data_IF_080791045590
#
_entry.id   IF_080791045590
#
_cell.length_a   1.000
_cell.length_b   1.000
_cell.length_c   1.000
_cell.angle_alpha   90.00
_cell.angle_beta   90.00
_cell.angle_gamma   90.00
#
_symmetry.space_group_name_H-M   'P 1'
#
loop_
_entity.id
_entity.type
_entity.pdbx_description
1 polymer ?
#
# COMPACT_ATOMS: atom_id res chain seq x y z
N UNK A 1 -35.89 35.33 10.46
CA UNK A 1 -36.31 35.85 12.10
C UNK A 1 -35.55 34.53 12.71
N UNK A 2 -35.13 34.80 13.25
CA UNK A 2 -34.45 33.17 14.67
C UNK A 2 -35.85 33.31 15.36
N UNK A 3 -36.73 32.07 15.57
CA UNK A 3 -37.66 32.35 16.59
C UNK A 3 -37.45 32.65 18.14
N UNK A 4 -37.47 33.55 18.93
CA UNK A 4 -36.53 33.33 20.43
C UNK A 4 -37.54 32.48 21.10
N UNK A 5 -36.61 31.23 21.81
CA UNK A 5 -36.55 30.36 21.99
C UNK A 5 -37.81 31.17 23.80
N UNK A 6 -38.62 30.19 23.57
CA UNK A 6 -39.84 30.29 24.58
C UNK A 6 -39.24 29.90 25.79
N UNK A 7 -40.01 30.05 27.16
CA UNK A 7 -39.19 29.89 28.18
C UNK A 7 -40.16 29.75 29.13
N UNK A 8 -40.52 28.51 29.72
CA UNK A 8 -41.65 28.07 31.14
C UNK A 8 -41.89 29.15 32.05
N UNK A 9 -42.80 29.05 33.02
CA UNK A 9 -42.73 29.70 34.24
C UNK A 9 -41.61 29.43 35.23
N UNK A 10 -40.66 29.04 34.99
CA UNK A 10 -39.62 27.97 35.62
C UNK A 10 -38.39 27.93 34.79
N UNK A 11 -38.11 29.13 34.02
CA UNK A 11 -37.41 29.16 32.73
C UNK A 11 -36.72 28.34 32.24
N UNK A 12 -37.58 27.41 32.23
CA UNK A 12 -36.94 26.07 31.35
C UNK A 12 -37.20 26.32 29.91
N UNK A 13 -36.27 26.15 28.71
CA UNK A 13 -37.28 26.14 27.34
C UNK A 13 -37.78 25.26 26.70
N UNK A 14 -39.31 25.75 26.48
CA UNK A 14 -40.17 24.94 26.04
C UNK A 14 -40.11 24.46 24.77
N UNK A 15 -40.48 22.85 25.04
CA UNK A 15 -40.06 22.39 23.77
C UNK A 15 -38.41 21.44 23.79
N UNK A 16 -37.65 21.44 24.51
CA UNK A 16 -36.55 21.15 24.60
C UNK A 16 -36.00 20.64 25.64
N UNK A 17 -35.40 19.21 25.99
CA UNK A 17 -35.04 18.46 26.48
C UNK A 17 -33.77 18.95 27.63
N UNK A 18 -33.68 19.55 28.74
CA UNK A 18 -32.37 19.86 29.47
C UNK A 18 -31.81 18.61 29.54
N UNK A 19 -30.12 18.77 28.86
CA UNK A 19 -29.31 17.51 28.98
C UNK A 19 -28.29 18.19 29.92
N UNK A 20 -27.71 17.20 30.62
CA UNK A 20 -26.48 17.74 31.21
C UNK A 20 -25.50 16.46 31.06
N UNK A 21 -24.04 16.60 30.91
CA UNK A 21 -23.21 16.09 30.44
C UNK A 21 -22.84 15.96 32.08
N UNK A 22 -22.53 15.15 33.37
CA UNK A 22 -21.95 15.33 34.38
C UNK A 22 -20.34 14.73 34.36
N UNK A 23 -19.96 15.60 34.07
CA UNK A 23 -18.30 15.53 33.19
C UNK A 23 -17.55 14.77 34.53
N UNK A 24 -16.37 14.17 33.87
CA UNK A 24 -15.47 13.96 34.19
C UNK A 24 -15.23 13.33 35.70
N UNK A 25 -15.47 12.13 35.88
CA UNK A 25 -15.00 12.00 37.13
C UNK A 25 -13.15 11.96 37.53
N UNK A 26 -12.68 11.46 36.39
CA UNK A 26 -11.55 11.82 36.17
C UNK A 26 -10.53 12.80 36.50
N UNK A 27 -10.91 14.29 36.49
CA UNK A 27 -10.26 15.40 37.14
C UNK A 27 -10.46 15.91 38.69
N UNK A 28 -11.71 14.64 39.05
CA UNK A 28 -11.83 14.52 40.47
C UNK A 28 -11.00 14.57 41.50
N UNK A 29 -10.96 14.84 42.74
CA UNK A 29 -9.46 13.96 43.56
C UNK A 29 -10.40 13.97 45.10
N UNK A 30 -9.58 12.58 45.59
CA UNK A 30 -10.17 11.94 46.78
C UNK A 30 -11.50 11.20 46.73
N UNK A 31 -11.87 11.74 48.04
CA UNK A 31 -13.62 10.94 48.22
C UNK A 31 -14.49 11.75 46.79
N UNK A 32 -14.18 12.88 46.16
CA UNK A 32 -15.30 12.73 45.10
C UNK A 32 -15.11 12.08 43.94
N UNK A 33 -13.83 11.66 43.63
CA UNK A 33 -13.17 11.00 42.49
C UNK A 33 -13.81 9.45 43.24
N UNK A 34 -14.01 9.09 44.07
CA UNK A 34 -15.08 7.97 44.19
C UNK A 34 -16.35 7.92 44.57
N UNK A 35 -16.72 8.79 44.29
CA UNK A 35 -18.15 9.34 44.34
C UNK A 35 -18.76 9.26 42.89
N UNK A 36 -18.00 9.74 41.93
CA UNK A 36 -18.08 10.13 40.69
C UNK A 36 -17.73 8.43 39.58
N UNK A 37 -17.04 7.94 40.34
CA UNK A 37 -16.72 6.89 40.04
C UNK A 37 -18.14 6.02 39.15
N UNK A 38 -18.13 4.97 38.33
CA UNK A 38 -19.43 4.30 37.74
C UNK A 38 -20.69 5.01 37.11
N UNK A 39 -21.27 4.00 36.74
CA UNK A 39 -22.56 4.92 35.46
C UNK A 39 -23.63 5.24 36.54
N UNK A 40 -24.29 4.21 37.30
CA UNK A 40 -25.33 5.04 37.73
C UNK A 40 -24.73 5.85 38.76
N UNK A 41 -23.86 6.06 39.27
CA UNK A 41 -23.94 7.12 40.12
C UNK A 41 -23.46 8.16 39.31
N UNK A 42 -22.88 8.59 38.01
CA UNK A 42 -22.85 9.45 37.50
C UNK A 42 -24.00 9.92 37.05
N UNK A 43 -25.15 9.01 36.54
CA UNK A 43 -26.71 8.59 36.19
C UNK A 43 -27.37 9.26 37.52
N UNK A 44 -27.44 9.01 38.76
CA UNK A 44 -27.65 9.69 39.67
C UNK A 44 -27.68 11.22 40.19
N UNK A 45 -26.52 11.61 40.22
CA UNK A 45 -26.08 13.33 40.01
C UNK A 45 -26.80 14.14 38.70
N UNK A 46 -26.75 13.44 37.59
CA UNK A 46 -27.41 14.14 36.42
C UNK A 46 -29.22 14.02 37.31
N UNK A 47 -29.54 13.22 38.09
CA UNK A 47 -31.16 13.00 38.13
C UNK A 47 -31.49 14.03 39.69
N UNK A 48 -30.55 14.11 40.65
CA UNK A 48 -30.00 14.89 41.92
C UNK A 48 -30.40 16.33 40.73
N UNK A 49 -29.56 17.17 40.59
CA UNK A 49 -29.66 18.31 39.58
C UNK A 49 -30.77 18.30 38.79
N UNK A 50 -31.78 17.86 38.75
CA UNK A 50 -33.28 18.10 38.20
C UNK A 50 -32.51 17.71 36.55
N UNK A 51 -31.95 16.95 36.01
CA UNK A 51 -32.38 17.04 34.46
C UNK A 51 -32.85 16.15 33.52
N UNK A 52 -33.43 16.39 32.59
CA UNK A 52 -34.52 15.20 31.96
C UNK A 52 -33.53 14.08 31.37
N UNK A 53 -32.37 14.42 31.03
CA UNK A 53 -31.45 13.60 29.96
C UNK A 53 -29.72 13.67 30.56
N UNK A 54 -29.26 12.53 30.58
CA UNK A 54 -27.92 13.04 30.45
C UNK A 54 -26.87 12.01 29.52
N UNK A 55 -25.88 12.69 29.17
CA UNK A 55 -24.51 11.99 28.43
C UNK A 55 -23.64 11.81 29.28
N UNK A 56 -23.35 10.19 29.45
CA UNK A 56 -22.47 9.76 30.71
C UNK A 56 -21.18 9.56 30.04
N UNK A 57 -20.12 10.03 30.44
CA UNK A 57 -18.81 9.72 30.32
C UNK A 57 -18.44 8.50 30.53
N UNK A 58 -18.34 7.51 29.42
CA UNK A 58 -17.65 5.56 29.98
C UNK A 58 -16.23 5.99 29.84
N UNK A 59 -15.65 5.98 30.78
CA UNK A 59 -14.28 6.69 31.31
C UNK A 59 -13.33 5.55 31.02
N UNK A 60 -14.08 4.35 32.05
CA UNK A 60 -12.95 3.00 31.40
C UNK A 60 -13.69 1.61 31.16
N UNK A 61 -13.38 0.96 30.90
CA UNK A 61 -14.11 -0.69 30.62
C UNK A 61 -14.58 -1.42 31.69
N UNK A 62 -14.11 -0.67 33.11
CA UNK A 62 -14.22 -1.08 34.17
C UNK A 62 -15.62 -1.46 34.96
N UNK A 63 -16.26 0.02 34.14
CA UNK A 63 -17.69 0.22 34.56
C UNK A 63 -18.90 -0.45 34.34
N UNK A 64 -18.32 -1.00 33.28
CA UNK A 64 -19.19 -1.85 32.38
C UNK A 64 -19.49 -3.28 33.86
N UNK A 65 -18.37 -3.45 34.09
CA UNK A 65 -18.17 -4.79 35.23
C UNK A 65 -18.94 -4.19 36.92
N UNK A 66 -19.53 -3.19 36.67
CA UNK A 66 -20.14 -2.68 38.43
C UNK A 66 -21.28 -3.77 38.88
N UNK A 67 -21.10 -4.25 40.13
CA UNK A 67 -22.25 -5.34 40.39
C UNK A 67 -23.93 -4.35 39.54
N UNK A 68 -24.70 -5.33 39.62
CA UNK A 68 -25.77 -5.39 39.32
C UNK A 68 -26.00 -4.17 38.29
N UNK A 69 -25.42 -3.50 37.57
CA UNK A 69 -26.05 -1.81 37.08
C UNK A 69 -26.51 -2.04 35.94
N UNK A 70 -26.64 -3.11 35.52
CA UNK A 70 -28.37 -3.06 34.57
C UNK A 70 -29.32 -2.36 35.22
N UNK A 71 -29.54 -3.30 36.47
CA UNK A 71 -30.89 -3.09 37.51
C UNK A 71 -30.25 -1.40 37.95
N UNK A 72 -29.71 -1.14 38.39
CA UNK A 72 -29.46 0.37 38.87
C UNK A 72 -29.70 1.23 38.43
N UNK A 73 -29.32 1.25 36.47
CA UNK A 73 -29.84 2.13 35.84
C UNK A 73 -30.92 1.97 35.49
N UNK A 74 -31.48 0.83 35.11
CA UNK A 74 -33.31 0.66 34.65
C UNK A 74 -33.81 1.21 36.16
N UNK A 75 -33.54 1.76 37.58
CA UNK A 75 -34.55 1.52 38.44
C UNK A 75 -34.09 3.16 38.58
N UNK A 76 -32.83 3.93 38.16
CA UNK A 76 -32.84 5.22 38.33
C UNK A 76 -32.95 6.35 37.20
N UNK A 77 -33.68 5.21 35.74
CA UNK A 77 -34.40 5.69 34.77
C UNK A 77 -35.60 6.05 34.99
N UNK A 78 -36.29 4.45 35.44
CA UNK A 78 -37.58 4.49 35.84
C UNK A 78 -38.38 5.49 36.72
N UNK A 79 -37.26 5.70 37.99
CA UNK A 79 -37.84 6.27 39.23
C UNK A 79 -37.71 7.94 38.85
N UNK A 80 -36.71 8.58 38.06
CA UNK A 80 -35.96 9.76 37.93
C UNK A 80 -37.01 10.38 36.67
N UNK A 81 -37.23 9.06 35.62
CA UNK A 81 -37.43 9.83 34.34
C UNK A 81 -36.79 10.66 33.72
N UNK A 82 -35.69 10.16 33.78
CA UNK A 82 -34.37 10.61 32.99
C UNK A 82 -33.91 9.62 31.76
N UNK A 83 -33.26 10.28 30.88
CA UNK A 83 -32.68 9.80 29.55
C UNK A 83 -31.43 9.58 29.37
N UNK A 84 -30.70 8.69 28.59
CA UNK A 84 -29.55 8.74 28.77
C UNK A 84 -29.07 8.33 27.29
N UNK A 85 -27.91 9.11 27.29
CA UNK A 85 -27.02 8.90 25.83
C UNK A 85 -25.55 8.82 26.57
N UNK A 86 -24.52 8.07 25.67
CA UNK A 86 -23.28 7.37 26.59
C UNK A 86 -22.31 8.38 25.41
N UNK A 87 -21.04 9.10 25.87
CA UNK A 87 -20.10 9.07 25.53
C UNK A 87 -18.57 8.49 25.66
N UNK A 88 -18.37 7.83 24.83
CA UNK A 88 -16.91 6.97 24.41
C UNK A 88 -16.12 7.80 24.86
N UNK A 89 -14.66 7.40 25.39
CA UNK A 89 -13.34 7.59 25.53
C UNK A 89 -13.26 8.84 24.27
N UNK A 90 -12.64 10.06 24.54
CA UNK A 90 -12.34 11.32 23.76
C UNK A 90 -11.38 11.44 22.81
N UNK A 91 -10.45 9.82 22.48
CA UNK A 91 -9.85 10.11 21.40
C UNK A 91 -9.43 8.24 21.16
N UNK A 92 -10.40 8.08 19.85
CA UNK A 92 -10.61 6.77 19.42
C UNK A 92 -9.69 6.83 18.16
N UNK A 93 -9.06 6.76 18.07
CA UNK A 93 -8.21 6.71 16.36
C UNK A 93 -8.26 4.92 16.19
N UNK A 94 -9.30 4.83 15.15
CA UNK A 94 -9.78 3.54 14.48
C UNK A 94 -9.12 3.29 13.64
N UNK A 95 -7.90 3.78 13.02
CA UNK A 95 -7.10 4.11 12.10
C UNK A 95 -5.70 3.81 12.48
N UNK A 96 -5.48 3.34 13.77
CA UNK A 96 -3.94 3.09 14.01
C UNK A 96 -3.88 1.61 13.91
N UNK A 97 -2.57 1.58 13.09
CA UNK A 97 -1.88 0.14 13.01
C UNK A 97 -0.58 -0.54 14.30
N UNK A 98 -1.04 0.07 15.56
CA UNK A 98 -0.34 -0.43 16.40
C UNK A 98 -1.41 -1.50 16.76
N UNK A 99 -1.01 -2.50 17.16
CA UNK A 99 -1.85 -3.97 17.29
C UNK A 99 -2.40 -3.07 19.25
N UNK A 100 -1.50 -3.47 20.02
CA UNK A 100 -2.01 -2.95 21.26
C UNK A 100 -3.13 -1.82 21.24
N UNK A 101 -2.29 -0.04 20.62
CA UNK A 101 -3.48 0.44 20.85
C UNK A 101 -5.04 0.53 19.78
N UNK A 102 -4.73 -0.42 18.68
CA UNK A 102 -5.60 -0.46 17.92
C UNK A 102 -6.82 -1.63 18.66
N UNK A 103 -5.90 -2.74 19.48
CA UNK A 103 -7.05 -4.08 20.25
C UNK A 103 -7.78 -3.33 21.14
N UNK A 104 -6.78 -2.11 22.03
CA UNK A 104 -7.49 -1.40 23.41
C UNK A 104 -9.11 -0.44 22.56
N UNK A 105 -8.36 0.17 21.63
CA UNK A 105 -9.52 0.98 20.85
C UNK A 105 -11.04 0.30 20.34
N UNK A 106 -10.47 -0.67 19.78
CA UNK A 106 -11.59 -1.45 18.86
C UNK A 106 -12.27 -2.40 20.54
N UNK A 107 -11.89 -2.66 20.89
CA UNK A 107 -12.83 -3.23 22.77
C UNK A 107 -13.02 -2.24 23.45
N UNK A 108 -12.40 -1.08 23.54
CA UNK A 108 -13.31 0.18 23.84
C UNK A 108 -14.58 0.35 23.21
N UNK A 109 -14.85 0.55 21.72
CA UNK A 109 -15.79 0.77 20.65
C UNK A 109 -16.66 -0.61 21.31
N UNK A 110 -16.20 -1.70 20.86
CA UNK A 110 -17.37 -2.69 20.74
C UNK A 110 -17.45 -3.13 22.25
N UNK A 111 -17.26 -2.85 23.40
CA UNK A 111 -17.99 -3.18 24.39
C UNK A 111 -18.63 -2.19 25.17
N UNK A 112 -18.13 -0.69 24.65
CA UNK A 112 -18.61 0.59 25.21
C UNK A 112 -20.00 0.71 24.49
N UNK A 113 -20.18 0.06 23.01
CA UNK A 113 -21.18 0.51 22.44
C UNK A 113 -22.22 -1.10 22.86
N UNK A 114 -22.00 -2.29 23.22
CA UNK A 114 -22.86 -3.14 24.19
C UNK A 114 -22.96 -2.66 25.70
N UNK A 115 -22.09 -2.18 26.32
CA UNK A 115 -22.71 -0.89 27.61
C UNK A 115 -23.59 -0.31 27.31
N UNK A 116 -23.99 0.46 26.14
CA UNK A 116 -24.86 1.30 25.90
C UNK A 116 -25.67 0.81 25.44
N UNK A 117 -25.76 -0.08 24.77
CA UNK A 117 -27.06 -0.81 24.10
C UNK A 117 -27.54 -1.45 25.26
N UNK A 118 -26.64 -2.43 25.73
CA UNK A 118 -27.61 -3.49 26.82
C UNK A 118 -27.77 -3.05 28.19
N UNK A 119 -26.62 -2.02 28.75
CA UNK A 119 -26.73 -1.73 30.03
C UNK A 119 -27.55 0.01 30.32
N UNK A 120 -26.99 0.21 29.44
CA UNK A 120 -27.59 1.92 29.49
C UNK A 120 -28.42 1.89 28.74
N UNK A 121 -29.59 1.67 28.29
CA UNK A 121 -30.33 1.43 27.52
C UNK A 121 -30.31 3.14 26.70
N UNK A 122 -29.19 2.99 26.11
CA UNK A 122 -28.86 4.38 25.55
C UNK A 122 -29.68 5.14 24.26
N UNK A 123 -30.06 6.28 23.95
CA UNK A 123 -30.61 6.96 22.74
C UNK A 123 -29.66 6.82 22.11
N UNK A 124 -28.48 7.36 22.15
CA UNK A 124 -27.09 7.55 21.64
C UNK A 124 -25.87 7.52 21.97
N UNK A 125 -25.10 6.47 21.37
CA UNK A 125 -23.75 6.70 21.68
C UNK A 125 -23.15 7.66 20.71
N UNK A 126 -22.22 8.58 21.64
CA UNK A 126 -21.06 9.24 20.84
C UNK A 126 -19.66 8.94 21.12
N UNK A 127 -18.99 9.25 20.86
CA UNK A 127 -17.11 8.75 20.22
C UNK A 127 -16.76 9.38 19.06
N UNK A 128 -15.35 9.60 19.78
CA UNK A 128 -14.42 10.95 19.01
C UNK A 128 -13.34 9.94 17.76
N UNK A 129 -13.95 9.66 16.62
CA UNK A 129 -13.05 9.29 15.58
C UNK A 129 -12.10 10.50 14.80
N UNK A 130 -10.84 10.02 16.04
CA UNK A 130 -9.58 11.24 15.31
C UNK A 130 -8.86 10.02 14.65
N UNK A 131 -8.80 9.76 13.58
CA UNK A 131 -8.17 9.64 12.62
C UNK A 131 -7.08 10.73 12.66
N UNK A 132 -5.97 10.33 13.05
CA UNK A 132 -4.60 11.26 12.72
C UNK A 132 -4.45 10.18 11.57
N UNK A 133 -5.24 11.32 10.25
CA UNK A 133 -4.66 11.12 9.04
C UNK A 133 -2.83 11.08 9.56
N UNK A 134 -1.85 10.51 9.20
CA UNK A 134 -0.70 10.10 8.84
C UNK A 134 0.07 10.86 7.57
N UNK A 135 -0.51 12.35 6.95
CA UNK A 135 0.65 12.40 6.41
C UNK A 135 1.67 12.51 6.60
N UNK A 136 3.21 12.41 5.77
CA UNK A 136 4.36 12.84 6.60
C UNK A 136 4.69 13.74 7.14
N UNK A 137 3.90 14.48 8.32
CA UNK A 137 3.64 15.94 8.66
C UNK A 137 4.65 15.70 10.13
N UNK A 138 6.08 16.23 9.93
CA UNK A 138 6.36 16.23 11.22
C UNK A 138 5.40 17.00 12.28
N UNK A 139 4.98 16.63 13.24
CA UNK A 139 4.83 17.31 14.67
C UNK A 139 4.96 18.37 15.56
N UNK A 140 4.65 19.69 15.69
CA UNK A 140 5.66 21.31 16.01
C UNK A 140 6.55 20.75 16.74
N UNK A 141 6.80 19.16 17.68
CA UNK A 141 8.16 18.78 18.36
C UNK A 141 9.19 18.79 17.07
N UNK A 142 9.61 18.44 16.11
CA UNK A 142 10.42 18.06 15.42
C UNK A 142 10.69 16.15 14.89
N UNK A 143 10.12 15.88 16.03
CA UNK A 143 10.76 14.26 15.70
C UNK A 143 9.48 14.04 14.69
N UNK A 144 10.55 12.94 13.22
CA UNK A 144 10.06 11.88 12.66
C UNK A 144 9.05 11.01 13.67
N UNK A 145 7.80 10.70 13.26
CA UNK A 145 7.45 9.34 13.77
C UNK A 145 7.62 8.87 12.43
N UNK A 146 8.44 7.56 13.21
CA UNK A 146 8.52 6.38 12.14
C UNK A 146 7.30 5.69 11.66
N UNK A 147 7.12 5.00 10.50
CA UNK A 147 6.37 4.12 10.01
C UNK A 147 5.53 3.06 11.51
N UNK A 148 4.64 3.00 11.82
CA UNK A 148 4.32 1.48 12.54
C UNK A 148 4.06 0.83 11.58
N UNK A 149 4.48 -0.42 12.23
CA UNK A 149 4.06 -2.23 11.79
C UNK A 149 2.86 -2.13 11.61
N UNK A 150 2.26 -2.47 10.19
CA UNK A 150 0.95 -3.02 9.78
C UNK A 150 0.41 -4.20 10.63
N UNK A 151 -0.03 -4.66 11.35
CA UNK A 151 -0.35 -5.62 11.95
C UNK A 151 -2.16 -5.83 12.21
N UNK A 152 -2.40 -6.96 11.76
CA UNK A 152 -3.92 -7.58 12.28
C UNK A 152 -3.78 -7.67 14.34
N UNK A 153 -5.25 -7.40 14.63
CA UNK A 153 -5.53 -7.41 15.80
C UNK A 153 -4.46 -9.03 16.24
N UNK A 154 -4.34 -9.52 15.43
CA UNK A 154 -3.33 -11.43 16.04
C UNK A 154 -2.13 -10.94 16.22
N UNK A 155 -1.53 -9.98 15.82
CA UNK A 155 -0.08 -9.70 15.65
C UNK A 155 0.45 -10.08 14.43
N UNK A 156 -0.18 -10.59 13.58
CA UNK A 156 -0.15 -11.15 12.25
C UNK A 156 -0.23 -9.78 11.11
N UNK A 157 1.17 -9.63 10.38
CA UNK A 157 1.95 -8.56 9.52
C UNK A 157 1.42 -8.36 8.89
N UNK A 158 1.29 -7.71 7.52
CA UNK A 158 0.87 -7.68 6.46
C UNK A 158 1.29 -8.42 5.22
N UNK A 159 3.00 -8.96 5.41
CA UNK A 159 3.40 -9.26 4.78
C UNK A 159 3.25 -11.15 4.75
N UNK A 160 3.10 -11.83 5.72
CA UNK A 160 3.32 -13.03 6.24
C UNK A 160 1.76 -13.58 6.55
N UNK A 161 0.79 -12.84 6.02
CA UNK A 161 -0.66 -12.57 5.78
C UNK A 161 -0.90 -12.79 4.30
N UNK A 162 -0.20 -12.10 3.09
CA UNK A 162 -0.14 -12.04 1.87
C UNK A 162 0.85 -13.34 1.07
N UNK A 163 1.46 -13.97 2.45
CA UNK A 163 2.19 -15.08 1.45
C UNK A 163 1.42 -16.27 2.30
N UNK A 164 0.65 -16.16 3.27
CA UNK A 164 -0.13 -17.43 3.78
C UNK A 164 -1.38 -17.72 2.94
N UNK A 165 -2.12 -16.31 1.84
CA UNK A 165 -2.89 -16.54 1.27
C UNK A 165 -3.15 -17.36 -0.24
N UNK A 166 -1.81 -16.90 -0.46
CA UNK A 166 -1.19 -18.12 -1.78
C UNK A 166 -1.97 -17.65 -3.01
N UNK A 167 -2.74 -18.44 -3.83
CA UNK A 167 -2.92 -18.20 -5.33
C UNK A 167 -4.32 -18.28 -4.95
N UNK A 168 -5.24 -17.06 -5.43
CA UNK A 168 -6.96 -17.17 -5.52
C UNK A 168 -7.25 -16.80 -7.18
N UNK A 169 -8.39 -17.29 -7.31
CA UNK A 169 -9.06 -17.12 -8.72
C UNK A 169 -7.56 -17.36 -9.78
N UNK A 170 -6.23 -18.27 -9.59
CA UNK A 170 -5.35 -17.97 -10.52
C UNK A 170 -4.57 -16.76 -10.33
N UNK A 171 -4.69 -16.29 -9.40
CA UNK A 171 -3.86 -15.15 -9.08
C UNK A 171 -3.00 -15.20 -7.99
N UNK A 172 -1.69 -15.55 -7.99
CA UNK A 172 -0.62 -15.20 -6.70
C UNK A 172 -0.45 -13.90 -5.75
N UNK A 173 -1.43 -13.75 -4.49
CA UNK A 173 -1.61 -12.39 -4.06
C UNK A 173 -0.12 -11.74 -3.78
N UNK A 174 1.33 -12.49 -3.47
CA UNK A 174 2.50 -12.33 -3.24
C UNK A 174 3.09 -11.56 -4.69
N UNK A 175 2.47 -11.94 -5.74
CA UNK A 175 3.12 -11.75 -7.30
C UNK A 175 2.42 -10.30 -7.07
N UNK A 176 0.92 -10.52 -7.27
CA UNK A 176 -0.04 -9.25 -7.12
C UNK A 176 0.63 -7.77 -6.28
N UNK A 177 0.65 -8.07 -5.49
CA UNK A 177 1.20 -7.34 -4.74
C UNK A 177 2.30 -6.40 -4.97
N UNK A 178 2.97 -7.46 -5.52
CA UNK A 178 5.20 -7.06 -5.82
C UNK A 178 4.58 -6.46 -7.00
N UNK A 179 3.48 -6.52 -7.83
CA UNK A 179 3.27 -5.77 -9.26
C UNK A 179 2.79 -4.33 -8.86
N UNK A 180 2.04 -4.19 -8.14
CA UNK A 180 0.84 -3.46 -7.59
C UNK A 180 1.58 -1.98 -6.80
N UNK A 181 2.64 -2.70 -5.75
CA UNK A 181 2.69 -1.90 -4.77
C UNK A 181 4.32 -1.73 -4.98
N UNK A 182 5.24 -2.15 -6.23
CA UNK A 182 6.60 -1.75 -6.27
C UNK A 182 6.97 -0.99 -5.20
N UNK A 183 6.60 0.12 -5.85
CA UNK A 183 7.17 1.41 -4.69
C UNK A 183 7.21 1.27 -3.05
N UNK A 184 6.47 0.08 -2.81
CA UNK A 184 6.94 -0.03 -1.24
C UNK A 184 8.13 -1.23 -1.19
N UNK A 185 7.81 -1.89 -2.12
CA UNK A 185 9.51 -2.62 -2.20
C UNK A 185 11.09 -1.50 -2.45
N UNK A 186 10.82 -0.85 -3.32
CA UNK A 186 11.84 0.70 -3.47
C UNK A 186 11.65 1.05 -2.01
N UNK A 187 10.82 1.36 -1.24
CA UNK A 187 10.87 1.95 0.20
C UNK A 187 11.43 1.05 0.70
N UNK A 188 11.23 -0.05 1.18
CA UNK A 188 11.95 -0.85 1.93
C UNK A 188 13.70 -1.07 1.48
N UNK A 189 13.80 -1.03 0.46
CA UNK A 189 15.45 -0.76 -0.06
C UNK A 189 15.69 0.70 0.35
N UNK A 190 15.20 1.37 1.25
CA UNK A 190 15.52 2.80 1.15
C UNK A 190 15.93 3.65 -0.30
N UNK A 191 15.44 3.42 -1.27
CA UNK A 191 15.62 3.60 -2.53
C UNK A 191 14.17 4.39 -2.80
N UNK A 192 14.35 5.62 -3.58
CA UNK A 192 13.05 6.05 -4.41
C UNK A 192 12.38 5.30 -5.46
N UNK A 193 11.52 4.87 -5.88
CA UNK A 193 10.44 4.20 -6.60
C UNK A 193 11.35 4.45 -7.91
N UNK A 194 11.54 3.62 -8.70
CA UNK A 194 11.66 3.96 -10.51
C UNK A 194 10.52 4.21 -11.17
N UNK A 195 10.18 5.49 -12.20
CA UNK A 195 8.98 5.88 -12.53
C UNK A 195 8.70 4.35 -13.56
N UNK A 196 10.31 4.15 -14.34
CA UNK A 196 10.11 3.17 -15.32
C UNK A 196 9.66 1.68 -14.83
N UNK A 197 9.66 1.23 -13.67
CA UNK A 197 9.38 0.26 -13.02
C UNK A 197 7.56 0.00 -12.80
N UNK A 198 7.31 1.41 -11.60
CA UNK A 198 5.97 1.50 -11.11
C UNK A 198 4.98 1.46 -12.69
N UNK A 199 5.18 2.19 -13.82
CA UNK A 199 4.51 2.24 -14.60
C UNK A 199 4.57 1.06 -15.88
N UNK A 200 5.34 0.40 -15.75
CA UNK A 200 5.88 -1.07 -16.93
C UNK A 200 4.91 -1.96 -15.94
N UNK A 201 4.86 -2.07 -14.26
CA UNK A 201 4.03 -2.64 -13.80
C UNK A 201 2.66 -2.47 -13.28
N UNK A 202 2.04 -0.83 -13.52
CA UNK A 202 0.83 -0.42 -13.52
C UNK A 202 -0.23 -0.96 -15.06
N UNK A 203 0.32 -0.64 -16.18
CA UNK A 203 0.26 -1.05 -17.35
C UNK A 203 -0.35 -2.31 -17.47
N UNK A 204 1.06 -3.07 -16.64
CA UNK A 204 0.97 -4.70 -17.50
C UNK A 204 -0.43 -5.50 -16.66
N UNK A 205 -0.66 -5.30 -15.03
CA UNK A 205 -0.91 -5.58 -14.68
C UNK A 205 -3.04 -4.60 -14.81
N UNK A 206 -3.16 -3.65 -15.27
CA UNK A 206 -4.30 -3.08 -15.67
C UNK A 206 -4.86 -3.60 -16.36
N UNK A 207 -3.61 -3.84 -17.66
CA UNK A 207 -4.25 -3.78 -19.00
C UNK A 207 -4.10 -5.64 -19.61
N UNK A 208 -2.88 -5.87 -18.92
CA UNK A 208 -2.46 -7.06 -19.34
C UNK A 208 -2.94 -8.78 -18.45
N UNK A 209 -3.30 -8.17 -17.45
CA UNK A 209 -3.99 -8.87 -16.47
C UNK A 209 -2.51 -10.00 -16.10
N UNK A 210 -1.44 -10.01 -15.99
CA UNK A 210 0.02 -10.02 -15.73
C UNK A 210 0.49 -9.16 -14.50
N UNK A 211 0.93 -10.20 -13.57
CA UNK A 211 1.73 -9.80 -12.22
C UNK A 211 3.10 -10.32 -12.46
N UNK A 212 4.08 -9.68 -10.87
CA UNK A 212 5.19 -9.79 -11.37
C UNK A 212 6.31 -10.67 -11.59
N UNK A 213 6.28 -11.76 -11.43
CA UNK A 213 6.81 -13.02 -11.93
C UNK A 213 7.05 -13.08 -13.68
N UNK A 214 5.20 -12.90 -13.92
CA UNK A 214 5.53 -12.84 -15.47
C UNK A 214 5.69 -11.64 -16.33
N UNK A 215 5.71 -10.76 -15.57
CA UNK A 215 6.15 -9.26 -16.09
C UNK A 215 7.68 -9.20 -16.27
N UNK A 216 8.75 -9.79 -15.13
CA UNK A 216 10.13 -9.85 -15.17
C UNK A 216 10.93 -10.65 -16.65
N UNK A 217 9.67 -12.24 -16.50
CA UNK A 217 10.01 -12.90 -17.84
C UNK A 217 9.50 -11.98 -19.03
N UNK A 218 8.75 -11.47 -19.09
CA UNK A 218 8.35 -10.52 -20.64
C UNK A 218 9.01 -9.83 -20.04
N UNK A 219 9.58 -8.79 -19.54
CA UNK A 219 10.74 -8.19 -19.56
C UNK A 219 11.98 -7.96 -19.78
N UNK A 220 12.30 -9.27 -19.82
CA UNK A 220 13.85 -10.35 -19.79
C UNK A 220 14.07 -10.41 -21.72
N UNK A 221 13.33 -11.50 -21.81
CA UNK A 221 12.83 -11.55 -22.91
C UNK A 221 12.75 -10.40 -23.84
N UNK A 222 11.91 -9.86 -23.36
CA UNK A 222 12.02 -8.42 -25.16
C UNK A 222 13.33 -7.96 -24.60
N UNK A 223 13.77 -7.53 -23.16
CA UNK A 223 14.99 -6.43 -23.41
C UNK A 223 15.97 -7.47 -24.48
N UNK A 224 16.60 -8.16 -24.17
CA UNK A 224 17.23 -9.36 -24.91
C UNK A 224 17.10 -9.01 -26.15
N UNK A 225 15.66 -9.47 -26.47
CA UNK A 225 15.24 -9.18 -28.03
C UNK A 225 15.65 -8.11 -28.92
N UNK A 226 15.36 -6.77 -27.78
CA UNK A 226 15.48 -5.65 -28.34
C UNK A 226 17.29 -5.25 -28.22
N UNK A 227 18.00 -5.83 -27.17
CA UNK A 227 19.60 -5.35 -27.42
C UNK A 227 20.13 -6.11 -28.51
N UNK A 228 20.00 -7.37 -28.86
CA UNK A 228 19.81 -8.81 -30.15
C UNK A 228 19.83 -7.52 -31.23
N UNK A 229 18.86 -7.26 -31.48
CA UNK A 229 18.39 -6.12 -32.42
C UNK A 229 18.80 -4.72 -33.10
N UNK A 230 19.28 -4.36 -31.67
CA UNK A 230 20.49 -2.85 -32.02
C UNK A 230 21.54 -3.14 -32.06
N UNK A 231 22.27 -3.94 -31.09
CA UNK A 231 23.49 -4.58 -31.29
C UNK A 231 23.80 -4.82 -33.04
N UNK A 232 22.78 -5.89 -33.55
CA UNK A 232 22.68 -6.17 -34.71
C UNK A 232 22.94 -4.91 -35.59
N UNK A 233 22.01 -3.94 -35.71
CA UNK A 233 22.19 -3.07 -36.20
C UNK A 233 23.41 -1.89 -36.21
N UNK A 234 23.82 -2.23 -35.18
CA UNK A 234 25.31 -1.10 -34.86
C UNK A 234 26.37 -2.23 -35.64
N UNK A 235 26.13 -3.39 -35.58
CA UNK A 235 27.41 -4.37 -36.17
C UNK A 235 27.44 -3.88 -37.48
N UNK A 236 26.42 -3.81 -38.68
CA UNK A 236 26.00 -3.25 -39.82
C UNK A 236 26.68 -2.33 -40.10
N UNK A 237 26.33 -1.09 -39.17
CA UNK A 237 27.16 0.16 -39.26
C UNK A 237 28.37 0.35 -38.81
N UNK A 238 28.91 -0.49 -38.35
CA UNK A 238 30.63 -0.80 -38.07
C UNK A 238 31.07 -1.45 -39.17
N UNK A 239 30.44 -2.45 -39.38
CA UNK A 239 30.82 -3.20 -40.73
C UNK A 239 30.73 -2.61 -41.92
N UNK A 240 29.87 -1.77 -41.97
CA UNK A 240 30.15 -1.11 -43.67
C UNK A 240 31.67 0.34 -43.21
N UNK A 241 31.60 0.76 -42.51
CA UNK A 241 32.94 1.23 -41.71
C UNK A 241 34.37 0.93 -42.16
N UNK A 242 33.83 -0.52 -41.58
CA UNK A 242 35.54 -1.17 -41.95
C UNK A 242 35.50 -1.97 -42.75
N UNK A 243 34.46 -2.21 -44.13
CA UNK A 243 34.63 -2.83 -45.49
C UNK A 243 35.24 -1.93 -46.43
N UNK A 244 35.40 -0.69 -46.36
CA UNK A 244 36.54 -0.08 -47.35
C UNK A 244 38.10 -0.09 -47.01
N UNK A 245 37.86 -0.56 -45.78
CA UNK A 245 39.57 -1.34 -45.52
C UNK A 245 40.02 -2.10 -46.08
N UNK A 246 38.89 -2.92 -45.92
CA UNK A 246 39.06 -4.54 -46.27
C UNK A 246 39.33 -4.91 -47.80
N UNK A 247 38.08 -3.84 -48.38
CA UNK A 247 38.20 -3.98 -49.91
C UNK A 247 39.27 -3.79 -50.46
N UNK A 248 40.15 -2.21 -50.17
CA UNK A 248 41.22 -1.94 -49.95
C UNK A 248 42.75 -2.73 -49.91
N UNK A 249 43.01 -3.38 -48.81
CA UNK A 249 43.26 -4.03 -48.31
C UNK A 249 43.68 -5.45 -49.08
N UNK A 250 42.68 -5.94 -49.85
CA UNK A 250 42.12 -7.15 -50.53
C UNK A 250 42.92 -6.96 -52.00
N UNK A 251 42.61 -5.92 -52.45
CA UNK A 251 43.56 -5.33 -53.90
C UNK A 251 44.21 -5.16 -54.12
N UNK A 252 45.79 -4.92 -52.74
CA UNK A 252 46.68 -4.93 -52.91
C UNK A 252 47.84 -5.90 -51.89
N UNK A 253 46.62 -6.96 -51.37
CA UNK A 253 47.64 -7.94 -50.54
C UNK A 253 48.61 -8.92 -50.84
N UNK A 254 48.03 -9.18 -52.34
CA UNK A 254 48.84 -10.23 -52.86
C UNK A 254 50.68 -9.58 -53.32
N UNK A 255 50.20 -8.34 -53.68
CA UNK A 255 51.61 -7.19 -53.90
C UNK A 255 52.34 -7.04 -53.06
N UNK A 256 51.71 -6.36 -51.81
CA UNK A 256 52.32 -5.98 -50.41
C UNK A 256 53.00 -7.19 -49.85
N UNK A 257 52.43 -8.65 -49.55
CA UNK A 257 53.41 -9.83 -49.23
C UNK A 257 54.46 -10.10 -50.41
N UNK A 258 54.16 -9.82 -51.38
CA UNK A 258 55.50 -10.26 -51.91
C UNK A 258 56.26 -9.44 -52.18
N UNK A 259 56.57 -7.90 -52.39
CA UNK A 259 57.42 -6.81 -51.75
C UNK A 259 57.34 -7.53 -50.74
N UNK A 260 57.02 -7.51 -49.21
CA UNK A 260 57.42 -7.82 -47.89
C UNK A 260 58.40 -9.21 -47.94
N UNK A 261 58.28 -10.29 -48.99
CA UNK A 261 58.97 -11.57 -48.88
C UNK A 261 60.26 -10.69 -49.97
N UNK A 262 60.29 -9.97 -50.67
CA UNK A 262 61.65 -9.36 -50.91
C UNK A 262 62.47 -8.46 -50.20
N UNK A 263 61.52 -7.99 -49.47
CA UNK A 263 62.17 -6.88 -48.37
C UNK A 263 63.13 -7.77 -47.49
N UNK A 264 62.05 -9.13 -46.83
CA UNK A 264 62.74 -9.69 -46.34
C UNK A 264 63.91 -10.96 -46.23
N UNK A 265 64.04 -11.08 -47.73
CA UNK A 265 65.24 -11.87 -48.79
C UNK A 265 66.53 -10.41 -48.36
N UNK A 266 65.90 -9.39 -48.58
CA UNK A 266 67.32 -7.80 -48.95
C UNK A 266 67.36 -8.04 -50.47
N UNK A 267 66.35 -7.79 -51.45
CA UNK A 267 66.34 -7.61 -52.86
C UNK A 267 66.19 -6.38 -52.59
N UNK A 268 66.38 -5.39 -54.06
CA UNK A 268 66.32 -4.08 -53.96
C UNK A 268 64.68 -4.12 -54.68
N UNK A 269 63.97 -3.04 -53.57
CA UNK A 269 62.54 -2.89 -54.69
C UNK A 269 62.16 -1.60 -55.33
N UNK A 270 62.13 -1.22 -56.42
CA UNK A 270 61.37 -0.03 -57.21
C UNK A 270 60.66 0.91 -56.12
N UNK A 271 60.72 2.06 -57.04
CA UNK A 271 60.06 3.64 -56.46
C UNK A 271 58.56 3.52 -56.08
N UNK A 272 57.82 2.45 -57.28
CA UNK A 272 56.41 2.27 -56.75
C UNK A 272 56.24 1.25 -56.33
N UNK A 273 56.83 -0.23 -55.94
CA UNK A 273 56.91 -0.97 -54.97
C UNK A 273 57.04 -0.88 -53.73
N UNK A 274 57.76 0.58 -53.21
CA UNK A 274 58.10 0.96 -52.76
C UNK A 274 56.33 1.70 -51.33
N UNK A 275 56.15 2.10 -52.90
CA UNK A 275 54.87 3.48 -52.52
C UNK A 275 53.38 2.04 -51.80
N UNK A 276 53.62 0.79 -52.99
CA UNK A 276 52.67 -0.20 -52.54
C UNK A 276 52.13 -0.74 -51.40
N UNK A 277 53.59 -0.99 -51.20
CA UNK A 277 54.15 -1.68 -49.55
C UNK A 277 54.25 -0.79 -48.34
N UNK A 278 53.90 0.54 -48.88
CA UNK A 278 53.68 1.60 -47.27
C UNK A 278 52.25 1.69 -47.41
N UNK A 279 51.42 1.75 -48.40
CA UNK A 279 50.24 1.49 -48.72
C UNK A 279 49.74 -0.16 -47.76
N UNK A 280 50.02 -0.81 -47.85
CA UNK A 280 49.74 -1.70 -47.27
C UNK A 280 50.06 -2.09 -45.93
N UNK A 281 51.05 -1.69 -45.61
CA UNK A 281 51.74 -1.71 -43.96
C UNK A 281 50.41 -0.76 -43.32
N UNK A 282 50.27 0.53 -44.21
CA UNK A 282 49.09 1.35 -43.68
C UNK A 282 47.99 0.91 -43.27
N UNK A 283 47.14 0.26 -44.39
CA UNK A 283 46.15 -0.55 -44.66
C UNK A 283 45.98 -1.89 -43.22
N UNK A 284 46.96 -2.50 -43.36
CA UNK A 284 47.31 -3.81 -41.96
C UNK A 284 47.03 -3.39 -40.72
N UNK A 285 47.27 -1.47 -40.89
CA UNK A 285 47.79 -0.99 -39.36
C UNK A 285 46.52 -0.78 -38.60
N UNK A 286 45.86 -0.15 -40.19
CA UNK A 286 44.46 0.74 -39.79
C UNK A 286 43.04 -0.73 -39.58
N UNK A 287 43.24 -1.32 -40.59
CA UNK A 287 42.14 -2.85 -39.66
C UNK A 287 42.87 -3.50 -38.81
N UNK A 288 43.86 -3.53 -38.37
CA UNK A 288 44.55 -3.96 -36.70
C UNK A 288 43.87 -2.68 -35.43
N UNK A 289 43.86 -2.37 -35.89
CA UNK A 289 43.38 -1.08 -34.69
C UNK A 289 41.93 -0.74 -34.60
N UNK A 290 41.50 -0.89 -36.21
CA UNK A 290 39.58 -1.08 -36.08
C UNK A 290 39.22 -2.68 -35.25
N UNK A 291 39.87 -3.51 -35.44
CA UNK A 291 39.78 -4.54 -34.60
C UNK A 291 39.64 -4.56 -33.39
N UNK A 292 40.40 -4.02 -32.94
CA UNK A 292 40.87 -3.97 -31.63
C UNK A 292 39.83 -2.88 -30.78
N UNK A 293 39.38 -2.18 -31.81
CA UNK A 293 38.00 -0.91 -31.53
C UNK A 293 36.81 -1.65 -31.72
N UNK A 294 36.61 -2.32 -32.23
CA UNK A 294 35.20 -2.95 -32.82
C UNK A 294 34.78 -3.28 -32.22
N UNK A 295 34.55 -3.92 -30.32
CA UNK A 295 33.56 -3.79 -29.95
C UNK A 295 33.38 -2.44 -28.84
N UNK A 296 33.76 -1.37 -28.83
CA UNK A 296 33.92 -0.19 -28.22
C UNK A 296 32.77 0.58 -29.29
N UNK A 297 33.33 0.64 -31.02
CA UNK A 297 32.65 1.18 -31.65
C UNK A 297 31.40 0.52 -32.02
N UNK A 298 31.34 -0.96 -31.87
CA UNK A 298 29.47 -1.23 -31.85
C UNK A 298 28.67 -0.85 -30.59
N UNK A 299 29.43 -0.69 -29.34
CA UNK A 299 28.65 -0.02 -28.31
C UNK A 299 28.20 1.46 -28.63
N UNK A 300 29.24 2.41 -29.31
CA UNK A 300 28.96 3.51 -29.45
C UNK A 300 27.59 3.56 -30.24
N UNK A 301 27.95 2.81 -31.72
CA UNK A 301 27.02 2.86 -32.86
C UNK A 301 25.47 2.52 -32.14
N UNK A 302 25.31 1.46 -31.26
CA UNK A 302 24.07 1.23 -30.62
C UNK A 302 23.83 2.47 -29.93
N UNK A 303 24.07 3.13 -29.04
CA UNK A 303 24.32 4.53 -28.56
C UNK A 303 23.46 5.59 -29.57
N UNK A 304 23.89 5.51 -30.61
CA UNK A 304 23.74 6.53 -31.50
C UNK A 304 22.26 6.06 -32.46
N UNK A 305 22.10 4.72 -32.64
CA UNK A 305 20.70 4.09 -32.98
C UNK A 305 19.67 4.59 -32.00
N UNK A 306 19.60 4.37 -31.19
CA UNK A 306 19.03 4.90 -29.56
C UNK A 306 18.51 6.17 -30.27
N UNK A 307 19.82 6.92 -29.91
CA UNK A 307 19.85 8.40 -29.99
C UNK A 307 18.76 8.76 -31.12
N UNK A 308 18.92 8.19 -32.13
CA UNK A 308 18.40 8.68 -33.46
C UNK A 308 17.18 8.15 -33.72
N UNK A 309 16.75 6.98 -32.83
CA UNK A 309 15.33 6.42 -32.60
C UNK A 309 15.02 6.61 -31.35
N UNK A 310 13.93 7.31 -31.31
CA UNK A 310 13.60 8.08 -29.92
C UNK A 310 12.50 7.37 -29.71
N UNK A 311 11.63 6.33 -30.70
CA UNK A 311 10.67 5.40 -30.60
C UNK A 311 11.34 3.91 -30.21
N UNK A 312 12.32 3.64 -30.85
CA UNK A 312 12.88 2.24 -30.12
C UNK A 312 13.71 2.66 -28.85
N UNK A 313 14.16 4.20 -28.44
CA UNK A 313 14.85 3.92 -27.31
C UNK A 313 14.17 4.26 -26.02
N UNK A 314 12.77 4.83 -26.41
CA UNK A 314 12.05 4.47 -25.55
C UNK A 314 11.37 3.26 -25.18
N UNK A 315 10.97 2.10 -26.29
CA UNK A 315 10.54 0.91 -26.12
C UNK A 315 11.53 0.36 -25.38
N UNK A 316 13.00 0.34 -26.06
CA UNK A 316 13.90 -0.92 -25.22
C UNK A 316 14.06 -0.25 -24.08
N UNK A 317 14.31 1.11 -23.22
CA UNK A 317 14.06 1.94 -21.91
C UNK A 317 12.91 0.94 -20.68
N UNK A 318 11.67 1.23 -21.42
CA UNK A 318 10.49 0.43 -20.99
C UNK A 318 10.97 -1.24 -20.41
N UNK A 319 11.60 -2.28 -21.40
CA UNK A 319 11.71 -3.50 -21.03
C UNK A 319 13.12 -3.56 -19.88
N UNK A 320 14.10 -2.75 -20.81
CA UNK A 320 15.75 -2.63 -20.02
C UNK A 320 15.53 -2.28 -18.36
N UNK A 321 14.73 -1.39 -18.24
CA UNK A 321 14.88 -0.61 -16.54
C UNK A 321 13.87 -2.34 -15.74
N UNK A 322 13.34 -2.44 -16.29
CA UNK A 322 12.76 -3.83 -15.47
C UNK A 322 13.70 -4.97 -15.54
N UNK A 323 14.05 -5.35 -16.44
CA UNK A 323 15.65 -6.50 -16.36
C UNK A 323 16.57 -6.00 -15.90
N UNK A 324 17.03 -4.99 -15.89
CA UNK A 324 18.33 -3.88 -14.84
C UNK A 324 17.83 -4.77 -13.84
N UNK A 325 16.72 -4.22 -13.01
CA UNK A 325 16.51 -3.58 -11.97
C UNK A 325 16.33 -5.67 -11.14
N UNK A 326 15.65 -6.19 -11.71
CA UNK A 326 15.20 -7.08 -11.49
C UNK A 326 16.91 -8.45 -11.09
N UNK A 327 17.35 -8.01 -11.79
CA UNK A 327 19.23 -8.40 -12.03
C UNK A 327 19.85 -7.75 -11.05
N UNK A 328 19.70 -6.26 -10.83
CA UNK A 328 21.02 -5.98 -9.61
C UNK A 328 20.01 -6.03 -8.50
N UNK A 329 18.77 -6.30 -8.13
CA UNK A 329 17.46 -6.54 -6.92
C UNK A 329 17.36 -7.74 -6.84
N UNK A 330 17.66 -8.87 -6.29
CA UNK A 330 16.34 -10.05 -5.95
C UNK A 330 15.12 -9.26 -5.08
N UNK A 331 13.90 -8.93 -5.85
CA UNK A 331 12.39 -7.90 -5.32
C UNK A 331 11.74 -9.64 -4.42
N UNK A 332 12.55 -10.51 -4.87
CA UNK A 332 11.63 -11.70 -3.67
C UNK A 332 12.28 -11.66 -2.35
N UNK A 333 13.64 -11.24 -2.21
CA UNK A 333 14.22 -10.67 -0.62
C UNK A 333 13.99 -10.13 -0.49
N UNK A 334 14.34 -8.54 -1.23
CA UNK A 334 13.24 -7.89 -0.80
C UNK A 334 11.81 -7.36 -0.20
N UNK A 335 10.64 -8.20 -0.92
CA UNK A 335 9.98 -8.57 -0.33
C UNK A 335 9.76 -9.61 1.53
N UNK A 336 10.83 -10.44 1.67
CA UNK A 336 11.30 -11.15 2.25
C UNK A 336 11.68 -10.39 3.55
N UNK A 337 12.20 -9.43 3.12
CA UNK A 337 12.90 -8.14 3.94
C UNK A 337 12.08 -7.33 4.82
N UNK A 338 11.30 -6.86 3.83
CA UNK A 338 9.88 -5.66 4.23
C UNK A 338 9.01 -6.72 5.33
N UNK A 339 8.94 -7.91 4.28
CA UNK A 339 7.45 -8.57 5.60
C UNK A 339 8.21 -9.06 7.09
N UNK A 340 9.81 -9.33 7.31
CA UNK A 340 10.44 -9.60 8.44
C UNK A 340 10.43 -8.37 9.28
N UNK A 341 10.62 -7.45 8.64
CA UNK A 341 10.85 -5.79 9.44
C UNK A 341 9.98 -5.14 9.97
N UNK A 342 8.42 -5.43 9.62
CA UNK A 342 7.25 -5.17 10.19
C UNK A 342 6.51 -4.73 9.08
N UNK A 343 6.37 -4.81 7.67
CA UNK A 343 5.81 -4.85 6.54
C UNK A 343 5.15 -3.41 6.48
N UNK A 344 6.26 -2.01 6.48
CA UNK A 344 5.10 -0.85 6.65
C UNK A 344 4.66 -0.54 5.10
N UNK A 345 3.78 -0.02 5.21
CA UNK A 345 3.10 0.01 3.62
C UNK A 345 1.84 1.21 4.23
N UNK A 346 1.48 2.09 3.13
CA UNK A 346 0.36 2.93 3.48
C UNK A 346 -0.94 1.82 3.77
N UNK A 347 -1.67 2.20 4.42
CA UNK A 347 -3.11 2.18 4.81
C UNK A 347 -4.23 1.82 3.42
N UNK A 348 -3.97 2.76 2.67
CA UNK A 348 -4.93 2.20 1.96
C UNK A 348 -4.16 1.14 0.99
N UNK A 349 -3.05 0.38 0.39
CA UNK A 349 -2.41 -0.75 0.56
C UNK A 349 -2.79 -1.77 1.27
N UNK A 350 -3.16 -1.67 2.31
CA UNK A 350 -3.47 -2.86 2.93
C UNK A 350 -4.75 -3.07 2.67
N UNK A 351 -5.66 -2.03 2.53
CA UNK A 351 -7.18 -1.98 2.06
C UNK A 351 -7.68 -2.56 0.73
N UNK A 352 -6.80 -2.22 -0.15
CA UNK A 352 -6.76 -2.40 -1.42
C UNK A 352 -6.68 -4.19 -1.37
N UNK A 353 -5.39 -4.76 -0.90
CA UNK A 353 -5.20 -6.03 -0.84
C UNK A 353 -6.08 -6.94 -0.34
N UNK A 354 -6.79 -6.90 0.85
CA UNK A 354 -7.29 -7.38 1.86
C UNK A 354 -9.05 -7.07 1.01
N UNK A 355 -9.36 -6.19 0.69
CA UNK A 355 -10.44 -6.35 -0.03
C UNK A 355 -10.49 -7.13 -1.55
N UNK A 356 -9.40 -6.83 -2.02
CA UNK A 356 -9.54 -8.05 -3.23
C UNK A 356 -9.69 -9.54 -2.88
N UNK A 357 -8.46 -9.85 -1.69
CA UNK A 357 -9.00 -10.99 -1.45
C UNK A 357 -10.42 -11.24 -0.95
N UNK A 358 -10.36 -10.60 -0.12
CA UNK A 358 -12.14 -10.54 0.11
C UNK A 358 -13.32 -11.29 -0.60
N UNK A 359 -13.17 -9.84 -1.94
CA UNK A 359 -13.86 -10.16 -3.02
C UNK A 359 -14.37 -11.98 -3.54
N UNK A 360 -13.00 -12.07 -3.93
CA UNK A 360 -12.06 -12.97 -4.68
C UNK A 360 -12.91 -14.45 -3.96
N UNK A 361 -12.68 -14.52 -2.70
CA UNK A 361 -13.15 -15.64 -1.90
C UNK A 361 -14.76 -15.49 -1.54
N UNK A 362 -15.56 -14.85 -2.25
CA UNK A 362 -17.21 -14.21 -1.79
C UNK A 362 -17.05 -14.14 -0.45
N UNK A 363 -15.74 -13.51 0.24
CA UNK A 363 -16.66 -13.77 2.03
C UNK A 363 -17.65 -12.98 2.61
N UNK A 364 -18.16 -13.69 3.22
CA UNK A 364 -19.47 -13.02 3.82
C UNK A 364 -19.42 -12.25 4.15
N UNK A 365 -18.88 -11.58 5.05
CA UNK A 365 -18.60 -9.98 5.55
C UNK A 365 -19.00 -8.94 3.98
N UNK A 366 -17.60 -9.17 3.12
CA UNK A 366 -17.78 -8.37 1.86
C UNK A 366 -18.79 -8.42 1.77
N UNK A 367 -19.52 -9.35 1.07
CA UNK A 367 -20.59 -10.10 0.25
C UNK A 367 -21.72 -9.17 1.23
N UNK A 368 -22.08 -9.19 2.95
CA UNK A 368 -23.19 -8.69 3.30
C UNK A 368 -22.79 -6.88 3.68
N UNK A 369 -21.78 -6.15 3.04
CA UNK A 369 -21.57 -4.60 3.99
C UNK A 369 -21.36 -4.14 2.42
N UNK A 370 -20.83 -4.56 1.40
CA UNK A 370 -20.51 -3.85 -0.38
C UNK A 370 -21.55 -4.38 -0.83
N UNK A 371 -22.54 -3.16 -1.26
CA UNK A 371 -23.29 -3.23 -2.19
C UNK A 371 -23.18 -3.78 -3.21
N UNK A 372 -21.90 -2.63 -3.85
CA UNK A 372 -21.43 -3.23 -5.74
C UNK A 372 -20.03 -4.27 -5.45
N UNK A 373 -20.81 -5.20 -6.01
CA UNK A 373 -19.87 -6.32 -6.37
C UNK A 373 -19.22 -6.83 -6.81
N UNK A 374 -19.03 -5.53 -7.99
CA UNK A 374 -17.79 -5.66 -8.93
C UNK A 374 -16.61 -5.63 -8.60
N UNK A 375 -15.60 -5.65 -9.33
CA UNK A 375 -13.98 -5.91 -8.42
C UNK A 375 -13.48 -4.60 -7.89
N UNK A 376 -12.87 -4.81 -6.68
CA UNK A 376 -12.42 -3.50 -5.42
C UNK A 376 -11.53 -3.15 -6.44
N UNK A 377 -10.71 -3.58 -7.39
CA UNK A 377 -10.09 -2.62 -7.86
C UNK A 377 -10.70 -1.69 -9.18
N UNK A 378 -11.75 -1.98 -9.24
CA UNK A 378 -12.42 -0.93 -10.35
C UNK A 378 -13.37 0.18 -9.38
N UNK A 379 -13.72 -0.49 -8.82
CA UNK A 379 -14.70 0.60 -7.69
C UNK A 379 -13.36 1.45 -7.04
N UNK A 380 -12.60 0.86 -6.71
CA UNK A 380 -11.42 2.18 -6.12
C UNK A 380 -10.63 2.77 -7.29
N UNK A 381 -10.52 2.66 -8.60
CA UNK A 381 -9.88 2.99 -9.76
C UNK A 381 -10.99 4.47 -10.14
N UNK A 382 -12.51 3.72 -10.31
CA UNK A 382 -13.11 4.53 -10.95
C UNK A 382 -13.63 6.05 -9.71
N UNK A 383 -13.58 5.53 -8.08
CA UNK A 383 -13.60 6.23 -7.06
C UNK A 383 -12.32 7.59 -7.08
N UNK A 384 -11.30 7.05 -7.24
CA UNK A 384 -10.29 7.71 -7.46
C UNK A 384 -10.26 8.94 -8.53
N UNK A 385 -10.28 8.26 -9.45
CA UNK A 385 -11.11 9.47 -10.17
C UNK A 385 -12.00 10.86 -10.40
N UNK A 386 -13.09 9.90 -9.40
CA UNK A 386 -14.11 10.71 -9.34
C UNK A 386 -13.97 11.37 -7.87
N UNK A 387 -13.28 11.68 -6.61
CA UNK A 387 -12.72 11.93 -5.81
C UNK A 387 -11.37 12.84 -6.43
N UNK A 388 -10.57 12.77 -6.90
CA UNK A 388 -10.13 14.09 -8.25
C UNK A 388 -10.90 15.30 -8.56
N UNK A 389 -12.13 14.78 -8.82
CA UNK A 389 -12.92 16.21 -9.57
C UNK A 389 -13.94 16.64 -8.33
N UNK A 390 -14.39 15.66 -7.02
CA UNK A 390 -15.36 16.31 -6.23
C UNK A 390 -15.10 16.48 -4.83
N UNK A 391 -13.97 16.23 -4.76
CA UNK A 391 -13.00 16.01 -3.24
C UNK A 391 -14.31 15.21 -2.17
N UNK A 392 -14.36 14.19 -1.97
CA UNK A 392 -15.43 13.14 -1.72
C UNK A 392 -15.15 12.23 -2.12
N UNK A 393 -14.81 10.84 -0.84
CA UNK A 393 -14.75 9.40 -0.99
C UNK A 393 -16.31 8.81 -1.21
N UNK A 394 -16.41 8.03 -2.16
CA UNK A 394 -17.62 7.63 -2.99
C UNK A 394 -18.06 6.83 -1.31
N UNK A 395 -19.68 6.09 -1.59
CA UNK A 395 -20.14 5.48 -0.69
C UNK A 395 -19.77 4.07 -0.66
N UNK A 396 -19.18 3.44 -2.04
CA UNK A 396 -18.74 2.31 -2.29
C UNK A 396 -17.35 2.13 -1.31
N UNK A 397 -16.94 2.75 -1.46
CA UNK A 397 -15.20 2.84 -1.22
C UNK A 397 -15.07 2.99 0.33
N UNK A 398 -15.84 3.83 1.03
CA UNK A 398 -16.43 3.55 2.80
C UNK A 398 -16.80 2.12 2.86
N UNK A 399 -17.97 1.96 1.75
CA UNK A 399 -18.54 0.25 2.23
C UNK A 399 -17.34 -0.85 2.33
N UNK A 400 -16.28 -0.75 1.40
CA UNK A 400 -15.04 -1.36 1.19
C UNK A 400 -13.95 -0.78 2.32
N UNK A 401 -14.05 -0.01 2.69
CA UNK A 401 -13.34 -0.14 4.39
C UNK A 401 -13.80 -0.49 5.44
N UNK A 402 -15.31 -0.31 5.57
CA UNK A 402 -15.85 -0.76 6.29
C UNK A 402 -15.89 -2.76 6.26
N UNK A 403 -15.64 -2.92 5.35
CA UNK A 403 -15.97 -4.94 5.32
C UNK A 403 -14.70 -5.24 5.58
N UNK A 404 -13.26 -4.09 5.17
CA UNK A 404 -12.05 -4.81 5.57
C UNK A 404 -11.57 -4.71 6.97
N UNK A 405 -12.33 -3.56 7.48
CA UNK A 405 -12.00 -3.41 8.76
C UNK A 405 -12.59 -4.34 9.83
N UNK A 406 -13.65 -4.47 9.44
CA UNK A 406 -14.66 -5.74 10.30
C UNK A 406 -13.64 -7.19 9.73
N UNK A 407 -13.32 -7.53 8.67
CA UNK A 407 -12.61 -8.99 8.59
C UNK A 407 -11.51 -9.01 9.68
N UNK A 408 -10.76 -7.36 9.41
CA UNK A 408 -9.75 -7.50 10.75
C UNK A 408 -10.18 -7.44 12.44
N UNK A 409 -11.59 -7.14 12.57
CA UNK A 409 -12.27 -7.35 13.32
C UNK A 409 -12.81 -8.83 14.01
N UNK A 410 -13.56 -9.04 13.06
CA UNK A 410 -14.30 -10.85 13.00
C UNK A 410 -13.57 -11.98 13.22
N UNK A 411 -11.98 -12.24 13.40
CA UNK A 411 -11.58 -13.48 13.68
C UNK A 411 -11.78 -13.81 14.60
N UNK A 412 -12.22 -13.42 15.84
CA UNK A 412 -12.54 -13.93 16.88
C UNK A 412 -13.60 -14.73 16.98
N UNK A 413 -14.65 -14.62 16.01
CA UNK A 413 -15.43 -15.61 15.88
C UNK A 413 -15.56 -17.24 15.09
N UNK A 414 -14.58 -17.56 14.31
CA UNK A 414 -14.88 -19.16 13.79
C UNK A 414 -14.16 -20.05 14.78
N UNK A 415 -13.36 -19.70 16.20
CA UNK A 415 -13.30 -20.79 16.71
C UNK A 415 -14.21 -20.77 18.23
N UNK A 416 -15.04 -20.06 18.31
CA UNK A 416 -15.84 -19.78 19.97
C UNK A 416 -17.02 -20.23 19.16
N UNK A 417 -17.75 -19.85 18.25
CA UNK A 417 -19.26 -20.72 17.87
C UNK A 417 -19.65 -21.27 16.93
N UNK A 418 -19.30 -22.67 17.77
CA UNK A 418 -19.55 -24.34 17.35
C UNK A 418 -19.99 -25.27 17.95
N UNK A 419 -19.76 -24.53 19.38
CA UNK A 419 -19.80 -25.40 20.75
C UNK A 419 -20.97 -25.26 21.19
N UNK A 420 -21.53 -23.89 21.48
CA UNK A 420 -22.80 -23.91 22.34
C UNK A 420 -24.26 -23.95 21.52
N UNK A 421 -24.12 -24.08 20.29
CA UNK A 421 -25.76 -24.04 19.82
C UNK A 421 -26.20 -25.85 19.86
N UNK A 422 -25.99 -26.52 20.66
CA UNK A 422 -26.70 -27.83 20.57
C UNK A 422 -26.85 -28.62 22.19
N UNK A 423 -26.87 -27.64 23.19
CA UNK A 423 -27.08 -28.43 24.48
C UNK A 423 -28.08 -27.77 25.41
N UNK A 424 -29.18 -26.76 25.04
CA UNK A 424 -30.22 -25.98 25.08
C UNK A 424 -31.75 -25.88 24.87
N UNK A 425 -31.81 -27.58 23.81
CA UNK A 425 -33.10 -27.50 23.51
C UNK A 425 -33.60 -28.69 24.24
N UNK A 426 -34.73 -29.04 24.61
CA UNK A 426 -34.88 -29.99 26.12
C UNK A 426 -34.56 -30.63 27.12
N UNK A 427 -35.32 -30.27 28.54
CA UNK A 427 -35.82 -31.15 29.31
C UNK A 427 -36.92 -30.00 29.91
N UNK A 428 -38.47 -30.75 29.89
CA UNK A 428 -39.58 -29.94 31.06
C UNK A 428 -38.82 -29.77 32.58
#
# INVERSE_FOLDING_TARGET
MQKMVRWDEKNRPIGYILGVTPGFAEFEQGADKLTYMGLARKLTKAARLGFQFAQIDFEALSEMFEPDIAKQVEEVKRVQGLEVGVHLPTQMDLCLADAFQWLVMQEQLAKGTEAAADIMKAKYMLFHSSSTPRPNLTPASGQRTYPSKMVAWNGMNLGDWIESVGTVGGVNLKDWFMARFVRVLFHAMGAPADVGMVTFFEDLVINKKKYFKEGCEIAEREAKRLNEKITQMAKERVYKKKKPIIDALDRIKDSGKEIEKKIVRGESITPEEHKIYKEYKTLQAELSQFNIQEQSLVRDEADNILDENPELHNEYKKYFNVYRYNHTYNFYDVFKYWKENGSECEEAVAYHVIAKWMWLIRDPLYVSIVDNQEDPDKIIYEANIKMGREGKLTEDVKQIICAVAAKYTNNISYGVCKKTQSSYIHRN
#
